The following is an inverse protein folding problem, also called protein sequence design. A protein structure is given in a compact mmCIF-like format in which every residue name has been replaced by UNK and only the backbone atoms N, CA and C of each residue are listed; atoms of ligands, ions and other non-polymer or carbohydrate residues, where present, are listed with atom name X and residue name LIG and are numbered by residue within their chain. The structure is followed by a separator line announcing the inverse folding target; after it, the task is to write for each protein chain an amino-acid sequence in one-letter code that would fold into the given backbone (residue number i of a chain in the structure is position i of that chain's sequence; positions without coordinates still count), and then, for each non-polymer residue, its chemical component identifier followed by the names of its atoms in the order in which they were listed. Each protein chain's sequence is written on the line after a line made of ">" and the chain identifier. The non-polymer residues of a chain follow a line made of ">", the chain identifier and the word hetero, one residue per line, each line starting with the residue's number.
data_IF_656385301661
#
_entry.id   IF_656385301661
#
_cell.length_a   1.000
_cell.length_b   1.000
_cell.length_c   1.000
_cell.angle_alpha   90.00
_cell.angle_beta   90.00
_cell.angle_gamma   90.00
#
_symmetry.space_group_name_H-M   'P 1'
#
loop_
_entity.id
_entity.type
_entity.pdbx_description
1 polymer ?
#
# COMPACT_ATOMS: atom_id res chain seq x y z
N UNK A 1 -15.27 5.32 -0.71
CA UNK A 1 -14.20 4.32 0.30
C UNK A 1 -13.92 3.18 -0.03
N UNK A 2 -11.99 2.52 -0.88
CA UNK A 2 -12.39 1.56 -1.30
C UNK A 2 -11.48 1.36 -0.74
N UNK A 3 -11.66 -0.55 -0.11
CA UNK A 3 -10.17 -1.03 0.64
C UNK A 3 -9.23 -1.86 -0.35
N UNK A 4 -8.02 -1.87 -0.34
CA UNK A 4 -6.99 -2.33 -1.20
C UNK A 4 -6.90 -3.92 -0.86
N UNK A 5 -6.79 -4.81 -0.89
CA UNK A 5 -6.24 -6.13 -0.53
C UNK A 5 -5.14 -5.77 -1.25
N UNK A 6 -4.00 -6.92 -0.14
CA UNK A 6 -2.33 -6.74 -0.94
C UNK A 6 -2.10 -6.89 -2.24
N UNK A 7 -3.23 -8.19 -3.12
CA UNK A 7 -2.66 -7.99 -4.46
C UNK A 7 -3.13 -7.13 -5.34
N UNK A 8 -4.56 -6.11 -5.15
CA UNK A 8 -4.50 -4.96 -5.73
C UNK A 8 -3.68 -3.72 -5.68
N UNK A 9 -2.71 -3.57 -4.32
CA UNK A 9 -2.25 -2.94 -3.84
C UNK A 9 -1.06 -2.78 -5.09
N UNK A 10 -0.33 -4.01 -4.98
CA UNK A 10 0.69 -4.51 -5.96
C UNK A 10 0.85 -4.06 -6.90
N UNK A 11 -0.75 -4.05 -7.67
CA UNK A 11 -1.28 -3.58 -9.22
C UNK A 11 -1.26 -2.66 -9.35
N UNK A 12 -1.98 -1.54 -8.39
CA UNK A 12 -2.02 -0.43 -7.99
C UNK A 12 -0.50 0.20 -8.26
N UNK A 13 0.71 -0.04 -7.57
CA UNK A 13 2.05 0.38 -7.66
C UNK A 13 2.46 -0.24 -8.82
N UNK A 14 2.66 -0.53 -9.78
CA UNK A 14 3.36 -1.05 -10.63
C UNK A 14 3.69 -2.55 -10.57
N UNK A 15 3.05 -3.84 -9.85
CA UNK A 15 3.54 -4.86 -9.58
C UNK A 15 4.60 -5.60 -8.77
N UNK A 16 4.79 -4.23 -7.89
CA UNK A 16 6.05 -4.38 -6.66
C UNK A 16 5.78 -5.63 -6.21
N UNK A 17 6.93 -6.81 -5.76
CA UNK A 17 6.84 -7.88 -5.21
C UNK A 17 6.39 -7.51 -3.79
N UNK A 18 6.19 -8.63 -2.74
CA UNK A 18 5.81 -8.53 -1.67
C UNK A 18 6.87 -8.53 -0.68
N UNK A 19 8.50 -8.58 -0.99
CA UNK A 19 9.63 -8.12 -0.06
C UNK A 19 9.26 -5.98 -0.51
N UNK A 20 9.26 -6.00 -1.71
CA UNK A 20 9.33 -4.50 -1.87
C UNK A 20 8.42 -3.57 -0.92
N UNK A 21 7.01 -4.36 -1.26
CA UNK A 21 5.96 -3.56 -0.31
C UNK A 21 6.24 -3.46 0.95
N UNK A 22 6.69 -4.27 1.90
CA UNK A 22 7.30 -4.38 3.06
C UNK A 22 8.35 -3.17 3.46
N UNK A 23 9.49 -3.19 2.22
CA UNK A 23 10.42 -2.53 2.85
C UNK A 23 9.91 -0.58 2.47
N UNK A 24 9.15 -0.26 1.74
CA UNK A 24 9.02 0.55 1.33
C UNK A 24 7.39 1.14 2.46
N UNK A 25 6.75 0.26 2.93
CA UNK A 25 5.95 0.59 4.68
C UNK A 25 6.94 0.35 5.44
N UNK A 26 7.85 -0.21 5.45
CA UNK A 26 8.98 0.19 6.60
C UNK A 26 9.93 1.62 6.45
N UNK A 27 10.05 1.55 5.25
CA UNK A 27 9.88 3.17 4.99
C UNK A 27 9.48 4.70 4.74
N UNK A 28 8.29 4.32 5.41
CA UNK A 28 7.31 5.31 5.21
C UNK A 28 6.81 5.78 4.16
N UNK A 29 7.08 5.14 2.93
CA UNK A 29 7.08 5.40 1.35
C UNK A 29 5.70 5.04 1.37
N UNK A 30 4.53 3.86 2.12
CA UNK A 30 3.48 3.26 1.84
C UNK A 30 2.85 3.36 3.73
N UNK A 31 1.44 3.42 3.39
CA UNK A 31 0.92 3.61 5.15
C UNK A 31 1.06 2.64 5.30
N UNK A 32 0.95 2.03 6.34
CA UNK A 32 0.54 0.52 7.56
C UNK A 32 -1.04 0.37 7.15
N UNK A 33 -1.04 -1.29 6.58
CA UNK A 33 -2.42 -2.04 6.55
C UNK A 33 -2.73 -1.85 7.92
N UNK A 34 -3.95 -1.73 7.17
CA UNK A 34 -5.38 -2.04 8.54
C UNK A 34 -5.40 -3.78 8.11
N UNK A 35 -5.04 -4.40 9.41
CA UNK A 35 -5.58 -5.70 9.78
C UNK A 35 -6.89 -6.24 10.02
N UNK A 36 -7.70 -6.66 9.13
CA UNK A 36 -8.92 -7.40 9.50
C UNK A 36 -8.64 -8.90 9.28
N UNK A 37 -8.53 -9.39 10.30
CA UNK A 37 -8.48 -11.16 10.86
C UNK A 37 -6.52 -11.32 9.86
N UNK A 38 -6.70 -12.29 9.67
CA UNK A 38 -5.47 -12.58 8.94
C UNK A 38 -5.37 -12.20 7.42
N UNK A 39 -6.23 -11.14 6.79
CA UNK A 39 -6.14 -10.25 5.75
C UNK A 39 -5.45 -9.09 6.30
N UNK A 40 -4.47 -8.32 5.42
CA UNK A 40 -4.15 -7.10 4.82
C UNK A 40 -4.88 -6.21 3.72
N UNK A 41 -5.34 -4.90 4.81
CA UNK A 41 -5.71 -4.19 3.68
C UNK A 41 -4.96 -2.49 3.93
N UNK A 42 -5.55 -2.00 2.84
CA UNK A 42 -5.54 -0.46 2.49
C UNK A 42 -6.44 0.51 1.94
N UNK A 43 -6.73 2.16 3.01
CA UNK A 43 -7.35 2.69 1.85
C UNK A 43 -6.73 3.46 0.62
N UNK A 44 -7.74 2.97 -0.52
CA UNK A 44 -7.24 3.63 -1.46
C UNK A 44 -6.28 5.18 -1.35
N UNK A 45 -7.50 5.90 -1.33
CA UNK A 45 -7.27 7.39 -0.90
C UNK A 45 -5.60 7.50 -0.32
N UNK A 46 -5.30 6.96 1.13
CA UNK A 46 -3.86 6.95 1.59
C UNK A 46 -2.86 6.52 0.61
N UNK A 47 -3.16 5.65 0.06
CA UNK A 47 -2.19 5.08 -1.44
C UNK A 47 -1.90 6.03 -1.93
N UNK A 48 -3.11 6.58 -2.80
CA UNK A 48 -2.94 7.71 -3.55
C UNK A 48 -2.06 9.57 -3.21
N UNK A 49 -2.40 9.56 -1.61
CA UNK A 49 -1.45 10.63 -1.38
C UNK A 49 0.00 10.08 -0.95
N UNK A 50 0.05 9.12 -0.67
CA UNK A 50 1.36 8.67 -0.34
C UNK A 50 2.19 8.32 -1.44
N UNK A 51 1.57 8.01 -2.85
CA UNK A 51 2.22 8.09 -3.87
C UNK A 51 2.41 9.58 -4.73
N UNK A 52 1.25 10.48 -3.72
CA UNK A 52 1.64 11.87 -4.53
C UNK A 52 2.30 12.42 -3.82
N UNK A 53 2.87 12.30 -3.07
CA UNK A 53 3.81 12.77 -1.69
C UNK A 53 5.56 12.49 -2.66
N UNK A 54 5.64 10.91 -2.59
CA UNK A 54 7.02 10.51 -3.19
C UNK A 54 7.17 11.04 -4.26
N UNK A 55 6.06 11.93 -5.37
CA UNK A 55 6.63 12.30 -6.66
C UNK A 55 7.41 13.68 -6.68
N UNK A 56 7.08 14.58 -5.33
CA UNK A 56 7.35 16.16 -4.80
C UNK A 56 8.77 15.86 -4.25
#
# INVERSE_FOLDING_TARGET
>A
MRYLSFPDLQAKIGGRSRSSVYRDIEAGRLPQPIKFGARLYWVEADIDAALAEARN
#
